data_IF_329087360870
#
_entry.id   IF_329087360870
#
_cell.length_a   1.000
_cell.length_b   1.000
_cell.length_c   1.000
_cell.angle_alpha   90.00
_cell.angle_beta   90.00
_cell.angle_gamma   90.00
#
_symmetry.space_group_name_H-M   'P 1'
#
loop_
_entity.id
_entity.type
_entity.pdbx_description
1 polymer ?
#
# COMPACT_ATOMS: atom_id res chain seq x y z
N UNK A 1 39.49 -6.65 16.84
CA UNK A 1 38.60 -7.58 16.93
C UNK A 1 37.87 -7.93 15.60
N UNK A 2 37.92 -9.09 15.27
CA UNK A 2 37.39 -9.50 13.75
C UNK A 2 36.17 -9.83 13.96
N UNK A 3 35.05 -8.57 13.48
CA UNK A 3 33.63 -9.02 13.69
C UNK A 3 33.17 -10.67 12.84
N UNK A 4 32.49 -11.29 13.38
CA UNK A 4 32.28 -12.53 12.20
C UNK A 4 30.83 -11.79 11.39
N UNK A 5 30.80 -12.65 10.33
CA UNK A 5 29.73 -11.81 9.31
C UNK A 5 28.51 -12.33 9.61
N UNK A 6 28.28 -13.20 10.94
CA UNK A 6 27.03 -13.62 11.29
C UNK A 6 26.83 -12.11 12.62
N UNK A 7 27.80 -11.43 13.30
CA UNK A 7 27.46 -10.32 14.11
C UNK A 7 27.04 -9.32 13.52
N UNK A 8 27.11 -9.38 12.29
CA UNK A 8 26.86 -7.64 11.15
C UNK A 8 25.72 -8.47 11.17
N UNK A 9 25.12 -9.22 10.04
CA UNK A 9 23.73 -9.63 10.08
C UNK A 9 22.97 -9.42 10.89
N UNK A 10 23.20 -9.87 12.56
CA UNK A 10 22.58 -9.54 13.57
C UNK A 10 22.25 -8.19 13.78
N UNK A 11 23.21 -7.10 14.03
CA UNK A 11 23.08 -5.99 14.41
C UNK A 11 22.33 -4.96 12.91
N UNK A 12 22.23 -5.58 11.67
CA UNK A 12 21.76 -5.00 10.60
C UNK A 12 19.89 -5.30 10.89
N UNK A 13 19.78 -6.37 11.06
CA UNK A 13 18.67 -6.90 11.68
C UNK A 13 17.66 -6.00 12.72
N UNK A 14 18.67 -5.67 13.78
CA UNK A 14 18.15 -5.23 15.00
C UNK A 14 17.84 -3.48 14.11
N UNK A 15 19.10 -3.06 13.59
CA UNK A 15 18.80 -1.44 13.35
C UNK A 15 17.60 -1.54 12.73
N UNK A 16 16.91 -2.35 11.61
CA UNK A 16 15.64 -2.56 10.94
C UNK A 16 14.85 -2.51 11.33
N UNK A 17 14.64 -3.00 12.63
CA UNK A 17 13.62 -3.00 13.26
C UNK A 17 13.05 -2.52 14.32
N UNK A 18 14.52 -1.52 14.93
CA UNK A 18 14.44 -0.20 15.19
C UNK A 18 13.95 1.19 14.38
N UNK A 19 14.15 0.69 13.11
CA UNK A 19 13.78 1.88 11.85
C UNK A 19 12.51 1.58 11.60
N UNK A 20 11.85 0.37 11.50
CA UNK A 20 10.61 -0.33 11.27
C UNK A 20 9.88 0.56 12.03
N UNK A 21 9.79 0.77 13.46
CA UNK A 21 9.19 1.28 14.61
C UNK A 21 9.09 3.11 14.39
N UNK A 22 10.23 3.44 14.21
CA UNK A 22 10.19 5.14 13.51
C UNK A 22 9.36 5.35 12.31
N UNK A 23 9.68 4.47 11.16
CA UNK A 23 9.17 4.87 10.22
C UNK A 23 7.31 4.54 10.23
N UNK A 24 7.18 3.45 10.94
CA UNK A 24 5.54 3.35 11.20
C UNK A 24 5.32 5.26 12.41
N UNK A 25 5.82 5.09 13.07
CA UNK A 25 5.71 6.64 13.51
C UNK A 25 5.69 7.93 13.09
N UNK A 26 6.11 7.96 11.99
CA UNK A 26 6.43 8.97 10.82
C UNK A 26 5.16 8.60 10.01
N UNK A 27 4.79 7.71 9.21
CA UNK A 27 3.79 7.78 8.39
C UNK A 27 2.39 7.49 8.88
N UNK A 28 2.27 7.25 10.46
CA UNK A 28 1.01 7.67 11.26
C UNK A 28 1.23 9.50 11.18
N UNK A 29 2.10 9.86 11.86
CA UNK A 29 1.91 11.75 11.57
C UNK A 29 1.61 11.99 10.21
N UNK A 30 2.57 11.67 9.31
CA UNK A 30 2.20 12.21 7.88
C UNK A 30 0.71 11.70 7.64
N UNK A 31 0.09 10.64 7.99
CA UNK A 31 -1.45 10.56 7.62
C UNK A 31 -2.57 11.22 8.25
N UNK A 32 -1.81 11.95 9.54
CA UNK A 32 -2.95 12.57 10.41
C UNK A 32 -3.00 13.78 10.06
N UNK A 33 -1.80 14.94 9.78
CA UNK A 33 -1.48 15.78 9.23
C UNK A 33 -1.68 15.97 7.04
N UNK A 34 -2.32 14.87 7.05
CA UNK A 34 -2.38 15.00 5.18
C UNK A 34 -3.67 15.79 5.03
N UNK A 35 -3.24 17.18 4.39
CA UNK A 35 -4.17 18.07 3.97
C UNK A 35 -4.70 17.85 2.69
N UNK A 36 -5.94 17.04 2.89
CA UNK A 36 -6.38 17.02 1.12
C UNK A 36 -6.41 17.85 0.28
N UNK A 37 -7.05 19.11 0.81
CA UNK A 37 -7.08 20.58 0.02
C UNK A 37 -5.88 20.60 -0.83
N UNK A 38 -4.46 20.54 -0.44
CA UNK A 38 -3.51 20.65 -0.77
C UNK A 38 -3.08 19.89 -2.24
N UNK A 39 -3.48 18.81 -2.13
CA UNK A 39 -2.88 17.43 -2.60
C UNK A 39 -4.20 17.41 -3.35
N UNK A 40 -5.28 17.55 -3.80
CA UNK A 40 -6.30 17.67 -4.58
C UNK A 40 -6.26 17.47 -5.95
N UNK A 41 -5.40 18.36 -6.41
CA UNK A 41 -4.51 17.99 -7.74
C UNK A 41 -3.80 17.14 -8.15
N UNK A 42 -3.51 16.09 -7.23
CA UNK A 42 -2.48 15.42 -7.61
C UNK A 42 -3.94 14.42 -7.94
N UNK A 43 -4.51 14.12 -6.70
CA UNK A 43 -5.56 12.97 -6.66
C UNK A 43 -6.66 13.16 -8.05
N UNK A 44 -6.90 14.17 -8.48
CA UNK A 44 -7.59 14.53 -9.69
C UNK A 44 -6.74 14.27 -11.21
N UNK A 45 -5.67 14.35 -10.91
CA UNK A 45 -4.61 14.16 -12.12
C UNK A 45 -4.32 12.32 -12.26
N UNK A 46 -4.64 11.22 -10.61
CA UNK A 46 -4.49 10.00 -10.40
C UNK A 46 -6.02 9.53 -11.34
N UNK A 47 -6.81 9.84 -10.62
CA UNK A 47 -8.09 9.91 -11.72
C UNK A 47 -8.62 10.31 -12.90
N UNK A 48 -7.95 11.02 -13.10
CA UNK A 48 -7.94 11.74 -14.20
C UNK A 48 -7.12 10.11 -15.80
N UNK A 49 -5.94 10.32 -15.00
CA UNK A 49 -5.23 9.29 -15.61
C UNK A 49 -5.47 7.84 -15.39
N UNK A 50 -6.53 7.62 -14.87
CA UNK A 50 -6.97 5.91 -14.42
C UNK A 50 -8.80 6.09 -15.54
N UNK A 51 -8.72 7.03 -15.29
CA UNK A 51 -10.45 7.01 -16.62
C UNK A 51 -9.73 6.92 -18.23
N UNK A 52 -8.86 7.92 -18.58
CA UNK A 52 -8.05 7.24 -19.92
C UNK A 52 -7.29 6.37 -20.34
N UNK A 53 -7.21 5.36 -19.12
CA UNK A 53 -6.09 4.43 -19.02
C UNK A 53 -7.09 3.15 -18.44
N UNK A 54 -8.73 3.27 -18.91
CA UNK A 54 -9.48 2.34 -18.40
C UNK A 54 -9.19 1.10 -18.97
N UNK A 55 -9.15 -0.01 -18.77
CA UNK A 55 -9.87 -1.13 -19.74
C UNK A 55 -11.26 -1.19 -19.53
N UNK A 56 -11.81 -0.97 -21.17
CA UNK A 56 -13.13 -1.66 -21.27
C UNK A 56 -13.76 -2.76 -20.86
N UNK A 57 -14.29 -3.29 -19.31
CA UNK A 57 -14.98 -4.49 -19.22
C UNK A 57 -16.57 -4.43 -19.50
N UNK A 58 -16.71 -5.58 -20.23
CA UNK A 58 -17.96 -6.34 -20.77
C UNK A 58 -18.95 -6.49 -19.58
N UNK A 59 -17.95 -6.62 -18.26
CA UNK A 59 -19.09 -6.58 -16.96
C UNK A 59 -19.09 -5.61 -16.00
N UNK A 60 -19.92 -5.51 -15.29
CA UNK A 60 -20.41 -4.20 -14.37
C UNK A 60 -20.04 -5.22 -13.24
N UNK A 61 -19.28 -4.00 -12.34
CA UNK A 61 -18.81 -4.64 -10.90
C UNK A 61 -19.26 -5.81 -9.78
N UNK A 62 -20.98 -4.72 -10.31
CA UNK A 62 -22.13 -6.01 -9.37
C UNK A 62 -21.82 -7.55 -10.04
N UNK A 63 -21.91 -7.47 -11.94
CA UNK A 63 -21.58 -9.07 -12.50
C UNK A 63 -20.31 -9.52 -11.56
N UNK A 64 -19.56 -8.95 -11.93
CA UNK A 64 -18.42 -9.43 -11.19
C UNK A 64 -18.48 -9.95 -9.59
N UNK A 65 -18.75 -9.35 -8.57
CA UNK A 65 -19.10 -9.50 -7.05
C UNK A 65 -20.15 -10.87 -6.94
N UNK A 66 -21.26 -10.59 -7.69
CA UNK A 66 -22.32 -11.98 -8.43
C UNK A 66 -21.17 -13.34 -8.37
N UNK A 67 -20.66 -13.22 -9.43
CA UNK A 67 -19.81 -13.85 -9.77
C UNK A 67 -18.45 -14.70 -8.65
N UNK A 68 -18.13 -13.86 -7.83
CA UNK A 68 -17.54 -14.25 -6.68
C UNK A 68 -18.14 -14.88 -5.77
N UNK A 69 -18.92 -14.29 -5.50
CA UNK A 69 -20.04 -15.09 -4.05
C UNK A 69 -20.27 -16.66 -4.63
N UNK A 70 -20.56 -16.54 -6.36
CA UNK A 70 -21.17 -17.62 -6.46
C UNK A 70 -20.19 -18.79 -6.48
N UNK A 71 -18.70 -18.70 -6.82
CA UNK A 71 -17.49 -18.73 -6.57
C UNK A 71 -17.16 -19.45 -5.21
N UNK A 72 -17.59 -19.00 -4.69
CA UNK A 72 -17.53 -19.12 -2.76
C UNK A 72 -18.29 -20.00 -2.05
N UNK A 73 -19.53 -20.28 -2.84
CA UNK A 73 -20.69 -20.76 -2.66
C UNK A 73 -20.04 -22.19 -3.11
N UNK A 74 -19.22 -22.77 -2.30
CA UNK A 74 -19.13 -23.92 -2.58
C UNK A 74 -20.10 -24.68 -1.61
N UNK A 75 -20.91 -25.89 -1.79
CA UNK A 75 -22.18 -26.54 -0.93
C UNK A 75 -21.13 -26.96 0.36
#
# INVERSE_FOLDING_TARGET
MKISPQNNAQLWIESWKRAEVALKAVKRRELRTYNHTKNLSIVDGMLQWAFEHRELRLNSGLVEQQRLFMRMKKP
#
